data_IF_967518946988
#
_entry.id   IF_967518946988
#
_cell.length_a   1.000
_cell.length_b   1.000
_cell.length_c   1.000
_cell.angle_alpha   90.00
_cell.angle_beta   90.00
_cell.angle_gamma   90.00
#
_symmetry.space_group_name_H-M   'P 1'
#
loop_
_entity.id
_entity.type
_entity.pdbx_description
1 polymer ?
#
# COMPACT_ATOMS: atom_id res chain seq x y z
N UNK A 1 19.37 -17.39 10.79
CA UNK A 1 18.14 -17.15 10.38
C UNK A 1 17.78 -18.10 10.09
N UNK A 2 16.43 -18.55 10.27
CA UNK A 2 15.46 -19.07 9.48
C UNK A 2 14.44 -17.93 8.97
N UNK A 3 14.54 -18.22 7.60
CA UNK A 3 13.53 -17.32 6.64
C UNK A 3 12.40 -17.10 6.97
N UNK A 4 11.48 -16.69 7.49
CA UNK A 4 10.03 -16.80 7.55
C UNK A 4 9.97 -17.03 6.55
N UNK A 5 8.99 -17.55 6.38
CA UNK A 5 8.05 -18.41 4.91
C UNK A 5 6.14 -17.72 5.41
N UNK A 6 5.78 -17.05 4.26
CA UNK A 6 4.56 -16.70 4.94
C UNK A 6 3.55 -17.21 3.54
N UNK A 7 2.64 -18.48 4.09
CA UNK A 7 2.09 -19.21 3.64
C UNK A 7 0.34 -18.92 3.42
N UNK A 8 0.07 -18.61 5.24
CA UNK A 8 -0.95 -18.08 5.55
C UNK A 8 -1.49 -16.09 5.58
N UNK A 9 -0.60 -15.86 5.06
CA UNK A 9 -1.13 -14.46 4.97
C UNK A 9 -0.96 -13.69 2.97
N UNK A 10 -1.35 -12.30 3.02
CA UNK A 10 -1.60 -11.85 1.40
C UNK A 10 0.01 -10.97 1.75
N UNK A 11 0.03 -11.09 0.21
CA UNK A 11 1.05 -9.88 0.10
C UNK A 11 0.32 -8.43 -0.77
N UNK A 12 0.78 -7.44 -0.47
CA UNK A 12 0.42 -6.72 -1.62
C UNK A 12 1.79 -5.66 -1.89
N UNK A 13 1.95 -5.76 -3.37
CA UNK A 13 3.13 -4.88 -3.98
C UNK A 13 2.29 -3.68 -4.53
N UNK A 14 2.25 -2.32 -3.97
CA UNK A 14 2.25 -1.06 -4.41
C UNK A 14 2.94 -0.37 -4.99
N UNK A 15 2.54 0.51 -6.62
CA UNK A 15 3.65 0.66 -6.68
C UNK A 15 2.90 2.31 -7.56
N UNK A 16 3.50 3.73 -7.14
CA UNK A 16 3.04 5.03 -6.96
C UNK A 16 4.07 5.31 -7.87
N UNK A 17 3.31 5.75 -9.24
CA UNK A 17 4.48 6.40 -10.66
C UNK A 17 4.08 8.33 -10.10
N UNK A 18 5.03 8.10 -9.47
CA UNK A 18 5.58 10.00 -9.11
C UNK A 18 5.58 10.79 -10.15
N UNK A 19 4.95 12.11 -10.18
CA UNK A 19 5.64 12.87 -11.59
C UNK A 19 6.67 13.33 -11.11
N UNK A 20 7.43 13.88 -12.42
CA UNK A 20 8.79 14.35 -12.43
C UNK A 20 8.84 15.58 -11.56
N UNK A 21 10.05 15.60 -10.98
CA UNK A 21 9.95 16.52 -9.72
C UNK A 21 9.15 16.75 -8.09
N UNK A 22 8.65 15.80 -8.56
CA UNK A 22 7.45 15.61 -6.75
C UNK A 22 7.91 14.98 -5.62
N UNK A 23 8.98 13.97 -6.17
CA UNK A 23 9.53 12.84 -5.04
C UNK A 23 9.79 13.23 -3.88
N UNK A 24 10.32 14.56 -3.48
CA UNK A 24 10.36 15.18 -2.17
C UNK A 24 9.00 15.46 -1.40
N UNK A 25 8.51 16.47 -2.31
CA UNK A 25 7.28 16.48 -1.99
C UNK A 25 5.91 15.08 -1.11
N UNK A 26 6.21 14.18 -2.33
CA UNK A 26 5.78 12.50 -2.01
C UNK A 26 6.48 12.36 -0.77
N UNK A 27 7.63 12.14 -0.43
CA UNK A 27 8.37 12.00 0.48
C UNK A 27 7.76 12.62 2.18
N UNK A 28 8.19 13.77 1.43
CA UNK A 28 7.30 14.80 2.94
C UNK A 28 5.91 13.91 3.72
N UNK A 29 5.60 13.36 3.10
CA UNK A 29 3.81 12.99 3.49
C UNK A 29 3.70 11.32 3.76
N UNK A 30 4.40 10.89 2.22
CA UNK A 30 5.09 9.43 2.88
C UNK A 30 5.27 8.89 4.14
N UNK A 31 7.07 9.49 4.67
CA UNK A 31 7.48 9.69 5.46
C UNK A 31 6.98 9.05 7.14
N UNK A 32 5.67 10.76 7.55
CA UNK A 32 5.29 11.00 8.19
C UNK A 32 4.07 9.52 8.70
N UNK A 33 3.88 8.98 6.93
CA UNK A 33 2.53 8.65 7.54
C UNK A 33 2.98 7.24 7.97
N UNK A 34 4.40 6.23 7.10
CA UNK A 34 4.86 4.87 8.08
C UNK A 34 5.38 5.12 9.39
N UNK A 35 6.15 6.53 9.59
CA UNK A 35 6.93 6.18 11.07
C UNK A 35 5.62 6.59 12.05
N UNK A 36 4.40 7.01 11.53
CA UNK A 36 3.45 7.41 12.17
C UNK A 36 2.82 5.69 13.11
N UNK A 37 2.68 5.24 12.11
CA UNK A 37 2.13 3.67 12.27
C UNK A 37 2.88 2.95 12.76
N UNK A 38 4.92 3.04 12.64
CA UNK A 38 5.83 2.23 13.17
C UNK A 38 4.83 1.40 14.56
N UNK A 39 4.55 1.73 15.04
CA UNK A 39 3.95 0.18 15.93
C UNK A 39 2.99 -0.51 16.17
N UNK A 40 1.70 -0.03 15.05
CA UNK A 40 1.21 -0.48 14.43
C UNK A 40 1.62 -2.04 13.73
N UNK A 41 2.38 -1.38 12.89
CA UNK A 41 3.24 -2.46 11.99
C UNK A 41 3.93 -3.47 12.57
N UNK A 42 4.96 -3.13 13.56
CA UNK A 42 5.51 -3.91 14.41
C UNK A 42 4.38 -4.87 15.21
N UNK A 43 3.33 -4.43 15.65
CA UNK A 43 2.75 -5.22 15.93
C UNK A 43 1.81 -5.94 14.74
N UNK A 44 1.18 -5.59 13.78
CA UNK A 44 0.27 -6.26 12.62
C UNK A 44 1.00 -6.58 11.23
N UNK A 45 2.01 -6.30 10.89
CA UNK A 45 2.90 -6.66 10.05
C UNK A 45 3.74 -7.94 10.09
N UNK A 46 3.89 -8.92 9.11
CA UNK A 46 4.99 -9.71 9.27
C UNK A 46 5.98 -9.33 8.31
N UNK A 47 6.13 -8.40 7.44
CA UNK A 47 6.91 -7.32 7.12
C UNK A 47 6.42 -5.96 6.45
N UNK A 48 7.73 -5.08 5.50
CA UNK A 48 7.38 -4.42 5.20
C UNK A 48 8.71 -3.64 4.74
N UNK A 49 8.86 -3.37 3.57
CA UNK A 49 9.59 -2.88 2.10
C UNK A 49 9.01 -1.65 1.76
N UNK A 50 9.86 -0.42 1.94
CA UNK A 50 9.65 0.97 1.09
C UNK A 50 10.95 1.14 0.57
N UNK A 51 10.80 1.24 -0.93
CA UNK A 51 11.98 1.72 -1.97
C UNK A 51 11.88 2.18 -2.91
N UNK A 52 12.63 2.48 -3.90
CA UNK A 52 12.57 3.22 -5.43
C UNK A 52 12.72 1.72 -6.06
N UNK A 53 11.90 1.81 -7.09
CA UNK A 53 12.07 1.01 -8.25
C UNK A 53 13.20 1.29 -9.06
N UNK A 54 13.39 0.43 -10.50
CA UNK A 54 14.48 0.76 -11.29
C UNK A 54 14.09 1.96 -12.20
N UNK A 55 12.71 2.44 -11.84
CA UNK A 55 12.81 3.90 -12.54
C UNK A 55 12.74 4.59 -11.19
N UNK A 56 13.27 5.80 -10.97
CA UNK A 56 13.99 6.84 -9.75
C UNK A 56 12.56 6.96 -9.43
N UNK A 57 11.51 7.65 -10.13
CA UNK A 57 10.20 8.39 -9.92
C UNK A 57 8.98 7.18 -9.48
N UNK A 58 9.40 5.71 -9.40
CA UNK A 58 8.30 4.66 -9.40
C UNK A 58 8.75 4.74 -7.57
N UNK A 59 7.84 4.65 -6.43
CA UNK A 59 7.90 4.21 -5.25
C UNK A 59 7.12 2.71 -5.29
N UNK A 60 7.45 1.76 -4.08
CA UNK A 60 7.49 0.46 -4.16
C UNK A 60 6.66 0.39 -2.94
N UNK A 61 6.08 0.09 -2.47
CA UNK A 61 5.63 -0.83 -0.80
C UNK A 61 5.56 -1.98 -1.59
N UNK A 62 5.55 -2.97 -0.63
CA UNK A 62 5.61 -4.14 -0.46
C UNK A 62 5.54 -5.10 1.00
N UNK A 63 4.02 -4.69 1.10
CA UNK A 63 3.38 -5.13 2.35
C UNK A 63 2.87 -6.58 2.59
N UNK A 64 3.03 -7.40 4.21
CA UNK A 64 2.14 -8.07 4.28
C UNK A 64 1.69 -7.74 5.60
N UNK A 65 0.02 -7.96 6.16
CA UNK A 65 -0.09 -7.85 7.60
C UNK A 65 -1.04 -9.29 7.92
N UNK A 66 -0.53 -9.57 8.62
CA UNK A 66 -0.82 -10.61 10.11
C UNK A 66 -2.80 -10.51 10.19
N UNK A 67 -3.39 -9.16 9.81
CA UNK A 67 -4.31 -8.76 10.50
C UNK A 67 -5.16 -8.20 9.70
N UNK A 68 -5.83 -8.49 8.57
CA UNK A 68 -6.49 -7.66 7.67
C UNK A 68 -7.28 -6.11 8.39
N UNK A 69 -8.10 -7.04 9.28
CA UNK A 69 -9.21 -6.00 9.84
C UNK A 69 -8.53 -4.76 10.37
N UNK A 70 -7.24 -5.14 11.23
CA UNK A 70 -6.50 -4.05 11.80
C UNK A 70 -6.26 -2.91 10.68
N UNK A 71 -5.73 -3.55 9.27
CA UNK A 71 -5.46 -2.87 8.55
C UNK A 71 -6.62 -1.60 7.84
N UNK A 72 -7.63 -2.66 7.73
CA UNK A 72 -8.85 -1.62 7.52
C UNK A 72 -9.39 -0.79 8.17
N UNK A 73 -9.04 -1.08 9.56
CA UNK A 73 -9.17 0.03 10.32
C UNK A 73 -8.52 0.97 10.25
N UNK A 74 -7.27 1.11 10.16
CA UNK A 74 -6.18 2.44 9.85
C UNK A 74 -6.54 2.56 8.55
N UNK A 75 -7.25 1.90 7.29
CA UNK A 75 -7.27 2.52 6.11
C UNK A 75 -9.23 3.25 6.38
N UNK A 76 -9.59 2.97 7.50
CA UNK A 76 -10.91 4.18 8.01
C UNK A 76 -10.78 5.60 8.26
N UNK A 77 -9.74 5.56 8.98
CA UNK A 77 -9.20 7.24 9.38
C UNK A 77 -8.78 8.19 8.40
N UNK A 78 -9.54 9.48 9.26
CA UNK A 78 -9.22 10.69 8.24
C UNK A 78 -7.87 10.71 8.08
N UNK A 79 -6.69 10.55 9.01
CA UNK A 79 -5.50 10.63 8.63
C UNK A 79 -4.78 10.04 7.52
N UNK A 80 -5.12 8.72 7.33
CA UNK A 80 -4.92 7.71 6.25
C UNK A 80 -5.71 8.74 5.38
N UNK A 81 -7.02 8.47 5.02
CA UNK A 81 -7.43 9.36 3.80
C UNK A 81 -7.04 10.63 3.33
N UNK A 82 -6.60 11.87 4.37
CA UNK A 82 -6.07 12.71 3.87
C UNK A 82 -4.75 12.51 3.37
N UNK A 83 -3.99 12.08 4.16
CA UNK A 83 -2.26 11.68 3.55
C UNK A 83 -2.30 11.11 2.23
N UNK A 84 -2.92 9.77 1.63
CA UNK A 84 -2.95 8.83 0.92
C UNK A 84 -3.71 9.57 -0.29
N UNK A 85 -4.76 10.73 -0.24
CA UNK A 85 -5.06 11.48 -0.93
C UNK A 85 -4.09 12.67 -1.89
N UNK A 86 -3.37 12.52 -0.96
CA UNK A 86 -2.32 14.40 -1.24
C UNK A 86 -0.93 13.45 -2.13
N UNK A 87 -0.92 12.30 -1.29
CA UNK A 87 0.24 11.39 -2.03
C UNK A 87 -0.40 10.83 -3.65
N UNK A 88 -1.60 10.73 -3.79
CA UNK A 88 -2.30 10.44 -4.84
C UNK A 88 -1.75 11.51 -5.67
N UNK A 89 -2.30 12.69 -5.40
CA UNK A 89 -2.53 13.96 -6.08
C UNK A 89 -1.31 14.19 -6.74
N UNK A 90 0.15 13.93 -6.35
CA UNK A 90 1.81 13.78 -6.75
C UNK A 90 2.02 12.77 -7.98
N UNK A 91 0.91 11.53 -7.57
CA UNK A 91 1.71 10.47 -8.86
C UNK A 91 1.17 11.14 -10.27
N UNK A 92 1.72 10.43 -11.34
CA UNK A 92 1.24 10.79 -12.78
C UNK A 92 0.14 9.76 -13.43
N UNK A 93 -0.40 8.97 -12.69
CA UNK A 93 -1.48 8.40 -12.90
C UNK A 93 -1.40 7.26 -11.61
N UNK A 94 -2.40 6.21 -11.91
CA UNK A 94 -3.20 5.52 -10.82
C UNK A 94 -1.56 4.82 -10.38
N UNK A 95 -2.09 4.66 -8.35
CA UNK A 95 -1.07 4.13 -7.58
C UNK A 95 -1.75 2.57 -8.03
N UNK A 96 -0.97 1.75 -8.70
CA UNK A 96 -1.01 0.24 -9.04
C UNK A 96 -0.98 -0.51 -7.93
N UNK A 97 -1.74 -1.95 -7.54
CA UNK A 97 -1.40 -2.61 -6.58
C UNK A 97 -1.44 -4.46 -7.14
N UNK A 98 -0.70 -5.52 -6.89
CA UNK A 98 -0.73 -6.02 -7.13
C UNK A 98 -0.98 -7.17 -5.76
N UNK A 99 -1.77 -8.41 -5.80
CA UNK A 99 -2.39 -9.17 -4.58
C UNK A 99 -1.83 -10.24 -4.88
N UNK A 100 -0.89 -10.87 -4.01
CA UNK A 100 -0.79 -12.52 -3.99
C UNK A 100 -1.23 -13.24 -2.49
N UNK A 101 -1.72 -14.03 -3.13
CA UNK A 101 -2.69 -14.89 -1.82
C UNK A 101 -1.72 -15.76 -1.08
N UNK A 102 -1.82 -15.71 0.42
CA UNK A 102 -1.26 -17.34 0.77
C UNK A 102 -1.46 -18.68 -0.01
N UNK A 103 -0.45 -19.13 0.07
CA UNK A 103 -0.88 -20.77 -0.58
C UNK A 103 -1.84 -21.56 0.30
N UNK A 104 -1.76 -21.22 1.85
CA UNK A 104 -2.69 -21.81 2.72
C UNK A 104 -4.02 -21.26 2.71
N UNK A 105 -4.39 -19.97 2.07
CA UNK A 105 -5.33 -19.54 1.76
C UNK A 105 -6.72 -19.58 0.35
N UNK A 106 -7.70 -19.47 1.38
CA UNK A 106 -8.40 -19.37 0.62
C UNK A 106 -8.99 -18.07 -0.60
N UNK A 107 -9.44 -18.47 -1.89
CA UNK A 107 -9.03 -17.07 -3.08
C UNK A 107 -9.81 -15.95 -2.60
N UNK A 108 -10.77 -16.00 -1.52
CA UNK A 108 -11.88 -15.09 -0.83
C UNK A 108 -11.45 -13.39 -1.16
N UNK A 109 -10.02 -13.34 -0.79
CA UNK A 109 -9.32 -12.24 -0.96
C UNK A 109 -9.34 -11.31 -1.71
N UNK A 110 -9.54 -12.14 -3.00
CA UNK A 110 -9.80 -11.47 -4.48
C UNK A 110 -11.51 -10.46 -4.52
N UNK A 111 -12.43 -10.94 -3.88
CA UNK A 111 -13.65 -10.82 -3.45
C UNK A 111 -13.28 -9.17 -2.98
N UNK A 112 -12.46 -9.13 -2.04
CA UNK A 112 -12.47 -8.25 -1.27
C UNK A 112 -11.51 -7.07 -2.19
N UNK A 113 -10.67 -7.61 -2.67
CA UNK A 113 -9.69 -6.55 -3.93
C UNK A 113 -9.85 -6.64 -5.10
N UNK A 114 -10.85 -6.87 -5.52
CA UNK A 114 -11.55 -7.54 -7.02
C UNK A 114 -10.43 -6.56 -7.93
N UNK A 115 -10.05 -7.10 -9.03
CA UNK A 115 -9.56 -6.53 -9.99
C UNK A 115 -10.05 -5.18 -10.42
N UNK A 116 -8.94 -4.39 -10.39
CA UNK A 116 -9.91 -2.56 -10.94
C UNK A 116 -9.48 -1.83 -10.15
N UNK A 117 -10.26 -0.86 -10.05
CA UNK A 117 -10.86 0.66 -9.09
C UNK A 117 -10.44 -0.13 -8.04
N UNK A 118 -10.10 0.28 -7.06
CA UNK A 118 -9.70 0.19 -5.35
C UNK A 118 -10.98 0.80 -4.82
N UNK A 119 -11.97 0.37 -3.74
CA UNK A 119 -12.89 0.62 -3.70
C UNK A 119 -12.23 0.61 -1.30
N UNK A 120 -11.23 0.32 -1.52
CA UNK A 120 -10.63 0.79 -0.11
C UNK A 120 -9.59 1.55 0.49
N UNK A 121 -9.41 2.30 -1.01
CA UNK A 121 -8.50 3.34 -0.82
C UNK A 121 -9.34 4.80 -1.01
N UNK A 122 -8.36 5.82 -1.01
CA UNK A 122 -8.81 7.49 -1.39
C UNK A 122 -9.06 7.31 -2.85
N UNK A 123 -9.81 8.19 -3.28
CA UNK A 123 -9.87 8.69 -4.94
C UNK A 123 -9.69 10.33 -4.88
N UNK A 124 -9.08 10.79 -5.75
CA UNK A 124 -8.80 11.83 -5.75
C UNK A 124 -9.62 13.09 -7.17
N UNK A 125 -9.65 13.91 -7.54
CA UNK A 125 -10.33 14.36 -8.89
C UNK A 125 -9.18 13.75 -9.99
N UNK A 126 -7.94 13.56 -9.76
CA UNK A 126 -7.10 13.58 -10.68
C UNK A 126 -6.43 12.05 -10.93
N UNK A 127 -7.17 11.23 -9.83
CA UNK A 127 -6.22 9.89 -9.35
C UNK A 127 -6.64 9.06 -8.58
N UNK A 128 -6.36 8.06 -8.47
CA UNK A 128 -6.96 6.82 -7.45
C UNK A 128 -5.63 5.74 -7.82
N UNK A 129 -6.36 4.53 -7.09
CA UNK A 129 -5.57 2.91 -6.91
C UNK A 129 -6.34 1.99 -7.41
N UNK A 130 -5.57 1.15 -7.69
CA UNK A 130 -6.28 0.04 -8.70
C UNK A 130 -5.41 -0.99 -8.20
N UNK A 131 -6.07 -2.48 -8.34
CA UNK A 131 -5.80 -3.80 -8.08
C UNK A 131 -5.40 -4.21 -9.82
N UNK A 132 -4.66 -4.81 -9.87
CA UNK A 132 -4.06 -5.48 -11.65
C UNK A 132 -4.49 -6.90 -11.41
#
# INVERSE_FOLDING_TARGET
MTGIIVTQSNIFISRYPIKPGKRHAFLAIFNPLWQNATAFMQENANFVFYGFGRDPNVMVAIESYKNEEAVNAIRKTDAFKQLVSQMLDLCSGPMTMELFNGLEMGPDIFDVYAQGKSIVHPQTATNYAEFL
#
